data_IF_004894968273
#
_entry.id   IF_004894968273
#
_cell.length_a   1.000
_cell.length_b   1.000
_cell.length_c   1.000
_cell.angle_alpha   90.00
_cell.angle_beta   90.00
_cell.angle_gamma   90.00
#
_symmetry.space_group_name_H-M   'P 1'
#
loop_
_entity.id
_entity.type
_entity.pdbx_description
1 polymer ?
#
# COMPACT_ATOMS: atom_id res chain seq x y z
N UNK A 1 3.20 -16.39 -3.35
CA UNK A 1 2.53 -14.93 -2.54
C UNK A 1 2.33 -14.80 -1.21
N UNK A 2 2.28 -13.48 -0.68
CA UNK A 2 2.31 -13.30 0.78
C UNK A 2 0.97 -12.23 0.91
N UNK A 3 0.59 -12.53 1.99
CA UNK A 3 -0.44 -10.86 2.50
C UNK A 3 0.25 -10.09 3.28
N UNK A 4 0.30 -8.77 2.15
CA UNK A 4 0.39 -7.91 3.26
C UNK A 4 -1.24 -6.97 4.28
N UNK A 5 -0.24 -6.90 5.30
CA UNK A 5 -1.83 -6.12 6.20
C UNK A 5 -1.19 -5.24 7.04
N UNK A 6 -2.23 -4.07 6.48
CA UNK A 6 -2.00 -2.90 7.23
C UNK A 6 -2.95 -2.58 8.43
N UNK A 7 -3.29 -2.42 9.65
CA UNK A 7 -4.35 -2.05 10.60
C UNK A 7 -4.15 -0.54 10.99
N UNK A 8 -5.46 0.22 11.00
CA UNK A 8 -5.59 1.45 10.76
C UNK A 8 -5.55 1.94 12.06
N UNK A 9 -5.04 2.89 12.86
CA UNK A 9 -4.89 3.52 14.47
C UNK A 9 -6.46 3.27 14.75
N UNK A 10 -7.22 3.32 14.55
CA UNK A 10 -8.64 3.23 15.60
C UNK A 10 -9.36 2.41 14.37
N UNK A 11 -9.67 0.98 14.80
CA UNK A 11 -10.70 -0.12 13.47
C UNK A 11 -11.82 0.50 13.79
N UNK A 12 -12.75 0.51 12.68
CA UNK A 12 -13.93 0.49 12.77
C UNK A 12 -14.55 -1.10 12.69
N UNK A 13 -13.61 -2.13 12.70
CA UNK A 13 -14.49 -3.79 13.05
C UNK A 13 -14.52 -4.04 11.66
N UNK A 14 -14.24 -3.51 10.43
CA UNK A 14 -14.13 -3.87 8.88
C UNK A 14 -12.45 -4.71 8.53
N UNK A 15 -12.95 -5.67 7.75
CA UNK A 15 -11.52 -6.14 7.09
C UNK A 15 -11.86 -5.77 5.51
N UNK A 16 -11.47 -5.43 4.86
CA UNK A 16 -11.19 -4.92 3.15
C UNK A 16 -9.84 -5.86 2.36
N UNK A 17 -10.50 -6.87 1.45
CA UNK A 17 -9.20 -7.23 0.84
C UNK A 17 -9.23 -6.04 -0.77
N UNK A 18 -7.99 -6.06 -0.88
CA UNK A 18 -7.46 -4.75 -1.33
C UNK A 18 -6.23 -4.99 -2.20
N UNK A 19 -6.29 -3.76 -3.29
CA UNK A 19 -4.86 -3.73 -4.11
C UNK A 19 -4.38 -2.86 -3.56
N UNK A 20 -3.03 -2.75 -4.42
CA UNK A 20 -2.24 -1.83 -4.06
C UNK A 20 -2.58 -0.30 -4.38
N UNK A 21 -2.81 0.89 -3.29
CA UNK A 21 -2.82 2.10 -4.24
C UNK A 21 -1.59 2.78 -4.43
N UNK A 22 -1.69 4.46 -4.72
CA UNK A 22 -0.96 5.54 -5.49
C UNK A 22 -0.82 6.34 -3.56
N UNK A 23 0.65 6.71 -4.05
CA UNK A 23 0.84 8.00 -3.06
C UNK A 23 1.58 8.40 -3.49
N UNK A 24 1.59 10.07 -3.85
CA UNK A 24 2.38 11.03 -4.45
C UNK A 24 3.27 11.47 -3.41
N UNK A 25 4.75 11.40 -3.40
CA UNK A 25 5.37 12.32 -2.64
C UNK A 25 6.03 13.55 -3.44
N UNK A 26 5.69 15.01 -2.55
CA UNK A 26 6.33 15.99 -3.27
C UNK A 26 7.27 16.56 -2.88
N UNK A 27 8.27 17.34 -3.64
CA UNK A 27 9.27 17.92 -2.88
C UNK A 27 10.16 17.10 -1.85
N UNK A 28 10.47 15.95 -1.84
CA UNK A 28 10.99 15.12 -1.33
C UNK A 28 12.21 15.20 -0.94
N UNK A 29 13.09 16.19 -1.52
CA UNK A 29 14.74 16.57 -1.50
C UNK A 29 14.59 18.21 -0.59
N UNK A 30 14.88 18.04 0.55
CA UNK A 30 15.04 19.53 1.02
C UNK A 30 17.06 19.87 1.44
N UNK A 31 17.37 20.90 0.98
CA UNK A 31 19.06 20.88 1.10
C UNK A 31 18.74 21.99 2.43
N UNK A 32 19.80 21.26 3.00
CA UNK A 32 20.37 22.13 4.58
C UNK A 32 21.72 22.58 4.35
N UNK A 33 22.22 23.39 4.08
CA UNK A 33 23.70 24.02 4.42
C UNK A 33 24.12 23.75 5.89
N UNK A 34 24.87 22.51 6.45
CA UNK A 34 25.40 22.89 7.51
C UNK A 34 26.85 23.61 7.61
N UNK A 35 26.80 24.76 8.26
CA UNK A 35 27.73 25.36 8.68
C UNK A 35 29.35 24.66 9.15
N UNK A 36 30.25 24.13 8.44
CA UNK A 36 31.58 23.87 8.59
C UNK A 36 31.69 22.37 8.31
N UNK A 37 30.60 21.63 7.43
CA UNK A 37 29.98 20.16 7.06
C UNK A 37 29.75 20.07 6.01
N UNK A 38 29.34 20.43 5.36
CA UNK A 38 28.90 20.62 4.15
C UNK A 38 27.32 20.65 3.72
N UNK A 39 27.03 20.48 2.21
CA UNK A 39 25.78 20.01 2.06
C UNK A 39 24.85 18.92 2.39
N UNK A 40 23.95 19.11 3.16
CA UNK A 40 23.23 17.60 3.45
C UNK A 40 21.67 17.75 2.94
N UNK A 41 21.39 16.80 1.90
CA UNK A 41 20.86 16.20 1.37
C UNK A 41 19.58 15.79 2.37
N UNK A 42 18.32 16.16 2.94
CA UNK A 42 17.65 15.13 3.24
C UNK A 42 16.19 14.11 2.81
N UNK A 43 15.92 13.30 2.63
CA UNK A 43 14.68 12.52 2.03
C UNK A 43 13.79 12.62 2.57
N UNK A 44 13.03 13.52 3.05
CA UNK A 44 11.30 13.88 3.26
C UNK A 44 11.09 14.65 2.62
N UNK A 45 9.43 14.13 2.35
CA UNK A 45 8.38 14.16 2.01
C UNK A 45 8.14 15.63 2.71
N UNK A 46 7.88 17.01 1.99
CA UNK A 46 7.30 17.69 2.67
C UNK A 46 5.64 17.94 2.43
N UNK A 47 4.94 17.09 1.58
CA UNK A 47 4.11 16.92 1.23
C UNK A 47 3.29 15.36 1.13
N UNK A 48 2.68 14.74 1.25
CA UNK A 48 2.71 13.09 0.82
C UNK A 48 0.90 13.09 0.72
N UNK A 49 0.61 12.99 -0.44
CA UNK A 49 -1.06 12.97 -1.03
C UNK A 49 -1.00 11.14 -1.32
N UNK A 50 -2.01 10.79 -0.59
CA UNK A 50 -2.40 9.66 -0.49
C UNK A 50 -3.84 9.39 -1.38
N UNK A 51 -3.67 9.19 -2.36
CA UNK A 51 -4.24 8.92 -3.43
C UNK A 51 -5.88 8.47 -3.14
N UNK A 52 -7.23 8.89 -3.52
CA UNK A 52 -8.29 8.16 -2.94
C UNK A 52 -9.37 7.26 -3.94
N UNK A 53 -7.92 5.81 -3.80
CA UNK A 53 -8.71 4.91 -5.12
C UNK A 53 -9.35 3.95 -4.55
N UNK A 54 -10.72 3.76 -4.92
CA UNK A 54 -11.27 2.69 -4.36
C UNK A 54 -11.18 1.36 -4.09
N UNK A 55 -11.27 0.81 -3.31
CA UNK A 55 -10.55 -0.80 -2.98
C UNK A 55 -9.19 -0.75 -2.97
N UNK A 56 -7.92 0.19 -3.11
CA UNK A 56 -7.02 -0.20 -2.41
C UNK A 56 -6.64 0.10 -1.29
N UNK A 57 -5.92 -0.62 -0.59
CA UNK A 57 -5.08 -0.19 0.88
C UNK A 57 -5.30 0.86 1.96
N UNK A 58 -5.16 2.04 1.25
CA UNK A 58 -4.81 3.33 1.31
C UNK A 58 -6.14 3.82 1.76
N UNK A 59 -7.43 3.38 0.56
CA UNK A 59 -8.31 3.96 0.69
C UNK A 59 -9.31 3.44 2.04
N UNK A 60 -8.70 1.92 2.50
CA UNK A 60 -9.40 1.02 3.42
C UNK A 60 -9.04 1.27 4.77
N UNK A 61 -7.57 2.03 4.62
CA UNK A 61 -7.19 2.37 5.69
C UNK A 61 -7.90 3.87 6.49
N UNK A 62 -7.76 4.88 5.41
CA UNK A 62 -8.19 5.89 5.37
C UNK A 62 -9.72 6.08 6.23
N UNK A 63 -10.54 4.71 5.80
CA UNK A 63 -12.08 4.26 6.03
C UNK A 63 -11.79 3.82 7.54
N UNK A 64 -11.04 3.44 8.25
CA UNK A 64 -10.81 2.66 9.83
C UNK A 64 -11.07 1.25 9.62
N UNK A 65 -10.76 0.64 7.92
CA UNK A 65 -10.95 -0.49 7.56
C UNK A 65 -9.57 -1.37 7.42
N UNK A 66 -9.46 -2.90 7.85
CA UNK A 66 -8.23 -3.26 8.19
C UNK A 66 -8.10 -3.52 6.32
N UNK A 67 -6.85 -3.72 6.11
CA UNK A 67 -6.66 -3.62 4.28
C UNK A 67 -5.38 -4.94 4.33
N UNK A 68 -6.01 -5.77 3.73
CA UNK A 68 -5.35 -6.96 3.10
C UNK A 68 -5.12 -7.12 2.00
N UNK A 69 -4.14 -7.01 1.43
CA UNK A 69 -3.38 -7.01 0.01
C UNK A 69 -2.74 -8.08 -0.19
N UNK A 70 -3.51 -9.26 -1.07
CA UNK A 70 -2.32 -10.38 -1.79
C UNK A 70 -1.29 -9.81 -2.28
N UNK A 71 0.18 -9.97 -2.24
CA UNK A 71 1.16 -9.33 -3.28
C UNK A 71 2.22 -10.96 -3.79
N UNK A 72 2.41 -10.73 -5.31
CA UNK A 72 3.67 -11.64 -5.71
C UNK A 72 4.44 -11.64 -4.96
N UNK A 73 5.38 -12.59 -4.87
CA UNK A 73 6.72 -13.07 -4.19
C UNK A 73 7.59 -12.25 -5.37
N UNK A 74 7.72 -12.23 -6.77
CA UNK A 74 8.51 -12.15 -7.60
C UNK A 74 7.70 -11.08 -8.30
N UNK A 75 8.08 -9.62 -8.74
CA UNK A 75 7.97 -8.47 -9.81
C UNK A 75 6.98 -9.50 -10.84
N UNK A 76 6.00 -8.63 -11.42
CA UNK A 76 5.58 -8.93 -12.68
C UNK A 76 6.24 -9.93 -13.88
N UNK A 77 7.23 -9.40 -14.37
CA UNK A 77 7.92 -9.69 -15.44
C UNK A 77 9.06 -10.82 -15.13
N UNK A 78 9.10 -11.03 -13.69
CA UNK A 78 9.99 -12.22 -13.63
C UNK A 78 9.06 -13.80 -13.89
N UNK A 79 9.91 -14.94 -14.13
CA UNK A 79 9.12 -15.95 -14.45
C UNK A 79 8.64 -16.95 -13.29
N UNK A 80 8.94 -16.34 -12.07
CA UNK A 80 8.05 -16.93 -10.94
C UNK A 80 6.88 -15.66 -10.39
N UNK A 81 6.88 -14.74 -11.35
CA UNK A 81 6.03 -13.68 -10.71
C UNK A 81 4.22 -14.37 -10.89
N UNK A 82 3.44 -13.79 -10.47
CA UNK A 82 2.25 -14.31 -10.92
C UNK A 82 1.73 -13.50 -11.97
N UNK A 83 0.57 -14.09 -12.42
CA UNK A 83 -0.04 -13.17 -13.99
C UNK A 83 -1.11 -12.06 -12.98
N UNK A 84 -1.17 -11.59 -13.84
CA UNK A 84 -2.22 -10.30 -13.55
C UNK A 84 -3.44 -10.79 -13.03
N UNK A 85 -3.96 -11.60 -13.84
CA UNK A 85 -5.24 -12.63 -13.72
C UNK A 85 -5.37 -13.20 -12.30
N UNK A 86 -4.45 -13.82 -11.85
CA UNK A 86 -4.19 -14.72 -10.97
C UNK A 86 -4.04 -13.50 -9.35
N UNK A 87 -3.27 -12.33 -9.51
CA UNK A 87 -3.68 -11.32 -8.37
C UNK A 87 -4.99 -10.73 -8.85
N UNK A 88 -5.69 -10.37 -9.73
CA UNK A 88 -7.19 -9.82 -10.08
C UNK A 88 -7.92 -10.93 -8.88
N UNK A 89 -7.73 -12.39 -9.06
CA UNK A 89 -8.54 -13.17 -8.13
C UNK A 89 -8.29 -13.20 -6.94
N UNK A 90 -6.85 -13.62 -6.31
CA UNK A 90 -6.24 -13.06 -5.31
C UNK A 90 -6.97 -11.62 -4.02
N UNK A 91 -7.28 -11.06 -5.31
CA UNK A 91 -7.95 -9.55 -4.87
C UNK A 91 -9.50 -9.67 -4.71
N UNK A 92 -9.99 -10.54 -4.84
CA UNK A 92 -11.49 -10.34 -5.13
C UNK A 92 -11.97 -11.29 -3.26
N UNK A 93 -13.05 -9.86 -2.72
CA UNK A 93 -13.01 -10.30 -1.62
C UNK A 93 -14.54 -11.21 -0.91
N UNK A 94 -14.30 -11.33 -0.13
CA UNK A 94 -15.02 -12.88 0.36
C UNK A 94 -16.17 -11.60 1.26
N UNK A 95 -17.44 -12.56 1.51
CA UNK A 95 -18.42 -12.04 2.78
C UNK A 95 -17.86 -11.65 4.35
N UNK A 96 -16.89 -11.77 4.33
CA UNK A 96 -16.11 -11.53 5.97
C UNK A 96 -14.94 -10.11 5.58
N UNK A 97 -14.73 -9.87 4.29
CA UNK A 97 -13.50 -9.16 3.83
C UNK A 97 -12.50 -9.53 3.71
N UNK A 98 -12.25 -10.92 4.17
CA UNK A 98 -11.18 -11.62 3.68
C UNK A 98 -11.14 -11.94 2.02
N UNK A 99 -10.05 -12.27 1.77
CA UNK A 99 -9.82 -12.84 0.59
C UNK A 99 -11.33 -13.85 -0.14
N UNK A 100 -11.69 -14.18 -0.77
CA UNK A 100 -12.26 -14.93 -1.09
C UNK A 100 -11.82 -16.39 -1.10
N UNK A 101 -10.59 -17.04 -1.54
CA UNK A 101 -9.96 -17.71 -1.06
C UNK A 101 -9.19 -18.49 0.34
N UNK A 102 -9.60 -18.03 1.67
CA UNK A 102 -9.28 -17.90 2.52
C UNK A 102 -11.02 -18.05 3.51
N UNK A 103 -11.93 -17.53 2.40
CA UNK A 103 -13.35 -18.49 3.15
C UNK A 103 -13.74 -19.67 2.60
#
# INVERSE_FOLDING_TARGET
MFLNINTPKSWNGLMQTTSLGSRWYHNAIDMNDRENIGVAYEVGAAIIEDEDIPGTDCNAINSGAVAITPLSSWPVNHPLGLSGDVIAAATEQGSSGLPSWLE
#
